data_IF_083447539504
#
_entry.id   IF_083447539504
#
_cell.length_a   1.000
_cell.length_b   1.000
_cell.length_c   1.000
_cell.angle_alpha   90.00
_cell.angle_beta   90.00
_cell.angle_gamma   90.00
#
_symmetry.space_group_name_H-M   'P 1'
#
loop_
_entity.id
_entity.type
_entity.pdbx_description
1 polymer ?
#
# COMPACT_ATOMS: atom_id res chain seq x y z
N UNK A 1 -0.86 -5.90 7.70
CA UNK A 1 -1.22 -6.35 6.68
C UNK A 1 -0.78 -6.64 5.21
N UNK A 2 -0.37 -4.70 4.99
CA UNK A 2 -0.06 -5.06 3.58
C UNK A 2 1.46 -4.89 3.61
N UNK A 3 1.87 -5.41 4.91
CA UNK A 3 3.79 -5.31 5.05
C UNK A 3 3.76 -6.47 4.38
N UNK A 4 2.99 -7.66 4.40
CA UNK A 4 3.51 -9.15 4.51
C UNK A 4 2.75 -9.84 3.38
N UNK A 5 2.52 -8.65 2.24
CA UNK A 5 2.19 -9.07 0.53
C UNK A 5 3.48 -10.05 0.07
N UNK A 6 3.59 -10.49 -0.27
CA UNK A 6 4.43 -11.06 -1.44
C UNK A 6 4.45 -10.61 -2.36
N UNK A 7 5.59 -10.35 -3.02
CA UNK A 7 6.19 -9.82 -4.13
C UNK A 7 6.31 -8.43 -4.36
N UNK A 8 6.38 -7.61 -2.76
CA UNK A 8 6.28 -6.02 -2.17
C UNK A 8 7.68 -6.54 -1.91
N UNK A 9 8.73 -5.73 -2.55
CA UNK A 9 10.03 -5.21 -2.09
C UNK A 9 10.18 -5.16 -0.73
N UNK A 10 11.63 -5.37 0.41
CA UNK A 10 11.56 -5.95 1.62
C UNK A 10 11.67 -4.30 2.54
N UNK A 11 12.57 -3.32 1.23
CA UNK A 11 12.91 -1.54 1.88
C UNK A 11 11.30 -1.23 2.11
N UNK A 12 10.23 -1.64 1.14
CA UNK A 12 9.00 -1.09 0.96
C UNK A 12 8.41 -1.73 2.59
N UNK A 13 8.81 -2.54 3.27
CA UNK A 13 8.09 -3.18 4.02
C UNK A 13 8.94 -2.81 5.06
N UNK A 14 8.52 -2.94 6.83
CA UNK A 14 8.95 -2.21 8.03
C UNK A 14 10.48 -2.39 8.19
N UNK A 15 11.28 -0.78 7.88
CA UNK A 15 12.60 -0.77 7.68
C UNK A 15 12.80 1.03 7.41
N UNK A 16 12.25 1.22 6.17
CA UNK A 16 12.67 2.23 5.96
C UNK A 16 10.89 3.43 5.44
N UNK A 17 10.10 3.07 5.62
CA UNK A 17 8.80 3.83 5.43
C UNK A 17 8.07 3.87 6.72
N UNK A 18 7.36 4.95 7.00
CA UNK A 18 6.54 5.08 8.15
C UNK A 18 5.15 5.27 7.83
N UNK A 19 4.56 4.57 8.75
CA UNK A 19 2.94 5.05 8.27
C UNK A 19 2.88 6.14 9.06
N UNK A 20 1.75 6.60 8.38
CA UNK A 20 1.24 7.67 8.94
C UNK A 20 -0.35 7.87 9.16
N UNK A 21 -0.86 6.90 7.99
CA UNK A 21 -1.97 6.85 8.58
C UNK A 21 -2.63 5.05 7.87
N UNK A 22 -3.45 4.92 8.44
CA UNK A 22 -4.56 3.45 8.08
C UNK A 22 -5.75 3.84 8.08
N UNK A 23 -6.83 3.78 6.84
CA UNK A 23 -7.96 3.68 7.03
C UNK A 23 -8.53 2.12 6.43
N UNK A 24 -9.65 1.38 6.88
CA UNK A 24 -10.08 0.11 6.32
C UNK A 24 -11.39 0.23 6.61
N UNK A 25 -11.72 -0.11 5.16
CA UNK A 25 -13.14 -0.04 4.51
C UNK A 25 -13.11 -1.23 4.18
N UNK A 26 -14.67 -1.41 4.81
CA UNK A 26 -14.97 -3.34 4.52
C UNK A 26 -16.41 -3.34 3.80
N UNK A 27 -16.70 -3.86 3.06
CA UNK A 27 -18.12 -3.92 2.36
C UNK A 27 -18.40 -5.28 2.88
N UNK A 28 -20.07 -5.69 3.27
CA UNK A 28 -20.51 -6.45 3.04
C UNK A 28 -20.47 -7.61 2.16
N UNK A 29 -20.28 -8.82 2.72
CA UNK A 29 -20.40 -9.70 1.86
C UNK A 29 -21.00 -11.30 3.02
N UNK A 30 -21.12 -12.19 2.00
CA UNK A 30 -22.08 -13.28 2.49
C UNK A 30 -21.05 -14.09 2.48
N UNK A 31 -19.84 -14.44 1.66
CA UNK A 31 -18.45 -15.18 1.54
C UNK A 31 -17.23 -13.88 1.58
N UNK A 32 -16.57 -14.83 2.11
CA UNK A 32 -15.07 -14.52 2.70
C UNK A 32 -14.07 -15.41 2.12
N UNK A 33 -14.31 -15.98 1.00
CA UNK A 33 -13.32 -16.11 0.10
C UNK A 33 -12.35 -15.40 -0.31
N UNK A 34 -11.23 -14.77 -0.04
CA UNK A 34 -10.17 -14.16 -0.89
C UNK A 34 -9.57 -14.98 -2.10
N UNK A 35 -9.71 -14.02 -3.02
CA UNK A 35 -9.04 -14.62 -4.56
C UNK A 35 -7.81 -13.81 -4.82
N UNK A 36 -8.31 -13.04 -4.93
CA UNK A 36 -7.11 -11.46 -5.36
C UNK A 36 -6.34 -10.01 -4.28
N UNK A 37 -5.42 -9.94 -4.21
CA UNK A 37 -4.70 -8.94 -3.39
C UNK A 37 -4.16 -7.88 -4.49
N UNK A 38 -4.31 -6.81 -4.69
CA UNK A 38 -3.50 -5.19 -5.40
C UNK A 38 -3.66 -4.28 -4.65
N UNK A 39 -2.20 -3.98 -4.83
CA UNK A 39 -1.64 -2.76 -4.15
C UNK A 39 -1.79 -1.70 -5.20
N UNK A 40 -2.12 -0.33 -5.23
CA UNK A 40 -2.11 0.89 -6.10
C UNK A 40 -1.42 2.06 -5.46
N UNK A 41 -0.87 2.67 -6.32
CA UNK A 41 -0.24 3.96 -5.73
C UNK A 41 -1.42 4.67 -6.38
N UNK A 42 -1.86 5.48 -5.13
CA UNK A 42 -3.15 6.74 -5.35
C UNK A 42 -2.37 8.04 -5.77
N UNK A 43 -1.06 8.31 -4.95
CA UNK A 43 -0.70 9.57 -5.38
C UNK A 43 0.49 9.29 -4.30
N UNK A 44 1.40 10.43 -4.92
CA UNK A 44 2.96 10.55 -4.44
C UNK A 44 2.89 12.18 -4.33
N UNK A 45 4.10 12.80 -3.29
CA UNK A 45 4.12 13.99 -2.94
C UNK A 45 5.34 14.14 -2.09
N UNK A 46 6.58 15.44 -2.77
CA UNK A 46 7.32 15.73 -2.18
C UNK A 46 7.37 16.67 -0.68
N UNK A 47 7.76 16.11 0.30
CA UNK A 47 7.89 17.22 1.70
C UNK A 47 8.75 18.45 0.96
N UNK A 48 8.19 19.78 1.41
CA UNK A 48 8.85 20.67 1.00
C UNK A 48 10.16 20.74 1.66
N UNK A 49 10.63 20.44 3.11
CA UNK A 49 11.42 20.46 4.02
C UNK A 49 12.36 19.70 4.40
N UNK A 50 12.04 18.24 3.85
CA UNK A 50 13.07 16.94 4.11
C UNK A 50 13.26 16.53 2.91
N UNK A 51 12.56 16.71 1.77
CA UNK A 51 12.59 16.30 0.62
C UNK A 51 12.48 14.75 0.85
N UNK A 52 11.31 14.18 1.75
CA UNK A 52 10.65 13.12 2.02
C UNK A 52 9.56 13.00 1.07
N UNK A 53 9.24 11.51 0.73
CA UNK A 53 8.33 11.21 -0.06
C UNK A 53 6.81 10.53 0.59
N UNK A 54 5.52 11.88 0.70
CA UNK A 54 4.29 11.21 1.35
C UNK A 54 3.64 10.06 -0.13
N UNK A 55 3.35 9.06 0.27
CA UNK A 55 3.56 8.20 -0.61
C UNK A 55 1.89 7.59 0.01
N UNK A 56 0.50 7.13 -0.57
CA UNK A 56 -0.37 6.93 -0.37
C UNK A 56 -0.80 5.56 -1.46
N UNK A 57 -1.68 4.63 -0.73
CA UNK A 57 -0.93 3.80 -1.34
C UNK A 57 -2.78 2.99 -1.00
N UNK A 58 -3.46 2.31 -1.91
CA UNK A 58 -4.70 1.72 -1.89
C UNK A 58 -4.61 0.05 -1.91
N UNK A 59 -4.61 -0.84 -1.02
CA UNK A 59 -4.44 -2.34 -1.06
C UNK A 59 -6.07 -2.86 -1.28
N UNK A 60 -6.80 -3.25 -2.42
CA UNK A 60 -7.47 -3.53 -2.86
C UNK A 60 -8.01 -5.44 -2.52
N UNK A 61 -8.49 -6.19 -1.51
CA UNK A 61 -9.31 -7.41 -1.29
C UNK A 61 -10.29 -7.48 -1.78
N UNK A 62 -10.25 -8.52 -3.01
CA UNK A 62 -11.02 -9.09 -3.67
C UNK A 62 -11.67 -10.30 -3.81
N UNK A 63 -12.50 -10.85 -4.33
CA UNK A 63 -12.97 -12.13 -4.37
C UNK A 63 -13.91 -12.32 -5.45
N UNK A 64 -13.65 -13.09 -6.59
CA UNK A 64 -13.85 -13.23 -7.82
C UNK A 64 -13.54 -11.39 -8.27
N UNK A 65 -15.12 -11.32 -8.39
CA UNK A 65 -15.15 -9.47 -9.27
C UNK A 65 -16.24 -8.56 -7.88
N UNK A 66 -15.64 -8.84 -7.12
CA UNK A 66 -16.38 -8.29 -5.85
C UNK A 66 -15.21 -7.63 -4.42
N UNK A 67 -14.93 -6.31 -4.25
CA UNK A 67 -14.08 -5.86 -3.23
C UNK A 67 -14.64 -6.02 -2.08
N UNK A 68 -14.08 -6.75 -1.89
CA UNK A 68 -14.24 -7.22 0.15
C UNK A 68 -13.90 -6.37 0.62
N UNK A 69 -12.70 -5.93 0.85
CA UNK A 69 -12.45 -4.62 1.33
C UNK A 69 -11.11 -3.89 0.84
N UNK A 70 -10.72 -2.80 1.22
CA UNK A 70 -10.01 -1.70 0.99
C UNK A 70 -9.28 -1.21 2.10
N UNK A 71 -7.64 -1.15 1.55
CA UNK A 71 -6.98 -0.20 2.89
C UNK A 71 -6.35 0.90 2.49
N UNK A 72 -6.69 1.80 2.46
CA UNK A 72 -5.78 3.10 2.42
C UNK A 72 -4.56 3.15 2.98
N UNK A 73 -3.78 3.67 2.87
CA UNK A 73 -2.28 4.10 3.54
C UNK A 73 -1.52 4.96 3.00
N UNK A 74 -1.18 6.04 4.12
CA UNK A 74 -0.16 7.21 3.82
C UNK A 74 0.99 6.81 4.79
N UNK A 75 1.93 7.18 3.72
CA UNK A 75 3.74 6.58 4.22
C UNK A 75 4.26 7.94 3.98
N UNK A 76 5.63 7.98 4.83
CA UNK A 76 6.48 8.95 5.03
C UNK A 76 7.50 7.99 4.55
N UNK A 77 8.25 8.25 3.03
CA UNK A 77 9.43 7.50 2.99
C UNK A 77 10.60 7.99 2.87
N UNK A 78 11.95 8.21 2.56
CA UNK A 78 13.25 8.82 1.99
C UNK A 78 12.88 8.55 0.54
N UNK A 79 12.73 7.54 -0.05
CA UNK A 79 13.09 7.03 -1.26
C UNK A 79 11.61 7.27 -2.53
N UNK A 80 11.31 7.71 -3.59
CA UNK A 80 10.11 7.70 -4.61
C UNK A 80 9.45 5.90 -4.32
N UNK A 81 7.76 5.72 -4.69
CA UNK A 81 8.04 4.72 -4.89
C UNK A 81 8.02 3.90 -6.31
N UNK A 82 8.35 4.69 -7.31
CA UNK A 82 8.61 4.10 -8.32
C UNK A 82 10.09 3.74 -8.17
N UNK A 83 11.30 4.20 -7.92
CA UNK A 83 12.78 4.13 -7.29
C UNK A 83 12.59 2.60 -6.42
N UNK A 84 11.53 2.79 -5.53
CA UNK A 84 11.76 1.63 -4.65
C UNK A 84 11.42 0.40 -5.51
N UNK A 85 10.51 0.44 -6.55
CA UNK A 85 9.93 -0.73 -6.63
C UNK A 85 10.99 -1.26 -8.34
N UNK A 86 11.95 -0.27 -8.43
CA UNK A 86 12.94 -0.32 -9.61
C UNK A 86 14.02 -1.05 -9.14
N UNK A 87 14.51 -0.53 -7.56
CA UNK A 87 15.94 -1.14 -7.04
C UNK A 87 15.44 -2.77 -6.24
N UNK A 88 14.02 -2.94 -6.48
CA UNK A 88 14.49 -4.46 -5.88
C UNK A 88 13.49 -5.58 -6.78
N UNK A 89 14.04 -5.11 -8.17
CA UNK A 89 13.39 -6.35 -9.58
C UNK A 89 15.49 -6.39 -9.62
#
# INVERSE_FOLDING_TARGET
MWQELEGIPHSLKNGENWLLSEEIIRYPSSNYSFYKLKLYLLSEQITRHSKKYIINLSLEITSNTKLLAQINLSLLSEDSWNEIVQKNQ
#
